data_IF_758151457553
#
_entry.id   IF_758151457553
#
_cell.length_a   1.000
_cell.length_b   1.000
_cell.length_c   1.000
_cell.angle_alpha   90.00
_cell.angle_beta   90.00
_cell.angle_gamma   90.00
#
_symmetry.space_group_name_H-M   'P 1'
#
loop_
_entity.id
_entity.type
_entity.pdbx_description
1 polymer ?
#
# COMPACT_ATOMS: atom_id res chain seq x y z
N UNK A 1 1.10 31.65 20.61
CA UNK A 1 1.28 30.70 19.37
C UNK A 1 1.16 31.64 18.13
N UNK A 2 0.92 32.58 17.39
CA UNK A 2 0.61 33.04 16.53
C UNK A 2 0.58 32.01 15.33
N UNK A 3 -0.24 31.78 14.27
CA UNK A 3 0.20 30.83 13.72
C UNK A 3 0.00 31.88 12.05
N UNK A 4 1.48 31.68 11.49
CA UNK A 4 2.07 32.54 11.04
C UNK A 4 1.34 32.76 9.39
N UNK A 5 0.38 31.87 9.07
CA UNK A 5 -0.46 32.35 7.74
C UNK A 5 -1.25 33.61 8.00
N UNK A 6 -1.50 33.97 9.51
CA UNK A 6 -2.25 34.99 9.70
C UNK A 6 -1.82 36.27 9.77
N UNK A 7 0.04 36.12 9.72
CA UNK A 7 0.75 37.06 9.55
C UNK A 7 0.87 37.49 7.85
N UNK A 8 1.05 36.63 7.11
CA UNK A 8 1.44 36.71 5.58
C UNK A 8 -0.16 37.08 5.06
N UNK A 9 -1.50 37.25 5.33
CA UNK A 9 -2.56 37.74 5.27
C UNK A 9 -2.68 39.08 5.52
N UNK A 10 -1.53 39.57 6.51
CA UNK A 10 -1.50 40.92 6.96
C UNK A 10 -0.43 42.01 6.24
N UNK A 11 0.44 41.28 4.94
CA UNK A 11 1.39 41.97 4.48
C UNK A 11 1.60 42.14 3.13
N UNK A 12 0.13 41.43 2.31
CA UNK A 12 -0.07 41.80 0.78
C UNK A 12 -0.28 42.91 0.72
N UNK A 13 0.67 43.82 0.39
CA UNK A 13 0.62 44.94 -0.34
C UNK A 13 2.21 45.52 -0.87
N UNK A 14 3.09 45.20 -0.72
CA UNK A 14 4.28 45.48 -1.33
C UNK A 14 4.90 44.40 -2.51
N UNK A 15 5.61 44.87 -3.43
CA UNK A 15 6.75 44.42 -4.26
C UNK A 15 7.78 43.17 -3.66
N UNK A 16 8.29 43.86 -2.56
CA UNK A 16 9.35 43.04 -2.19
C UNK A 16 8.78 41.85 -1.27
N UNK A 17 7.82 42.25 -0.41
CA UNK A 17 7.15 41.10 0.57
C UNK A 17 7.10 39.68 -0.83
N UNK A 18 6.91 39.91 -2.40
CA UNK A 18 6.29 39.39 -3.34
C UNK A 18 7.78 38.33 -3.40
N UNK A 19 9.41 38.76 -3.46
CA UNK A 19 10.41 38.25 -3.83
C UNK A 19 10.67 37.76 -2.30
N UNK A 20 10.38 38.35 -1.38
CA UNK A 20 10.44 37.15 0.02
C UNK A 20 9.72 36.34 0.10
N UNK A 21 8.53 36.18 -0.34
CA UNK A 21 7.29 34.91 -0.30
C UNK A 21 8.50 33.66 -1.38
N UNK A 22 8.52 34.35 -2.55
CA UNK A 22 8.98 32.97 -3.34
C UNK A 22 10.33 32.41 -2.71
N UNK A 23 10.90 33.65 -2.67
CA UNK A 23 12.48 33.26 -1.99
C UNK A 23 12.20 31.82 -0.95
N UNK A 24 11.16 32.15 -0.29
CA UNK A 24 10.83 31.24 1.08
C UNK A 24 9.87 29.89 0.66
N UNK A 25 9.35 30.21 -0.13
CA UNK A 25 8.58 28.78 -1.43
C UNK A 25 9.50 28.09 -1.46
N UNK A 26 10.78 28.99 -2.46
CA UNK A 26 11.94 27.83 -3.03
C UNK A 26 12.81 26.99 -2.02
N UNK A 27 13.07 27.93 -0.71
CA UNK A 27 13.98 27.53 0.11
C UNK A 27 13.14 25.86 1.01
N UNK A 28 11.51 26.07 1.04
CA UNK A 28 10.83 25.01 1.66
C UNK A 28 10.54 23.98 0.27
N UNK A 29 10.42 24.72 -0.39
CA UNK A 29 10.96 23.56 -1.77
C UNK A 29 11.74 22.84 -1.74
N UNK A 30 13.15 23.00 -1.85
CA UNK A 30 14.53 22.62 -1.77
C UNK A 30 14.65 21.47 -0.26
N UNK A 31 13.84 21.81 0.56
CA UNK A 31 13.92 21.48 1.98
C UNK A 31 13.63 20.13 1.85
N UNK A 32 12.14 20.31 1.79
CA UNK A 32 11.30 19.04 1.17
C UNK A 32 11.67 17.92 -0.14
N UNK A 33 12.91 18.77 -0.45
CA UNK A 33 13.42 17.61 -1.74
C UNK A 33 14.83 16.58 -1.16
N UNK A 34 15.36 17.58 -0.10
CA UNK A 34 16.26 17.63 0.49
C UNK A 34 16.22 16.35 1.47
N UNK A 35 14.96 16.32 1.88
CA UNK A 35 14.79 15.35 3.20
C UNK A 35 13.81 14.33 2.39
N UNK A 36 13.17 14.14 1.27
CA UNK A 36 12.73 13.23 0.45
C UNK A 36 13.71 12.28 -0.19
N UNK A 37 15.32 13.05 -0.52
CA UNK A 37 15.85 11.99 -1.23
C UNK A 37 16.50 11.29 0.27
N UNK A 38 17.40 11.83 1.29
CA UNK A 38 18.07 11.77 2.74
C UNK A 38 17.11 10.69 3.47
N UNK A 39 16.00 10.52 3.81
CA UNK A 39 14.79 9.80 4.58
C UNK A 39 14.67 8.52 3.67
N UNK A 40 14.92 8.63 2.18
CA UNK A 40 14.51 7.50 1.97
C UNK A 40 15.90 6.77 1.33
N UNK A 41 17.00 7.34 0.81
CA UNK A 41 18.09 6.87 0.44
C UNK A 41 19.54 7.08 1.10
N UNK A 42 19.55 8.61 1.49
CA UNK A 42 20.51 9.46 1.86
C UNK A 42 21.73 9.23 2.84
N UNK A 43 20.21 8.98 3.67
CA UNK A 43 20.81 8.83 5.47
C UNK A 43 21.82 8.21 5.62
N UNK A 44 21.86 6.96 5.15
CA UNK A 44 22.88 6.25 6.20
C UNK A 44 23.87 6.52 4.94
N UNK A 45 24.13 6.82 3.93
CA UNK A 45 25.40 7.55 2.90
C UNK A 45 25.91 8.30 3.37
N UNK A 46 25.06 9.17 4.32
CA UNK A 46 25.47 10.16 4.76
C UNK A 46 25.84 10.14 6.12
N UNK A 47 25.98 8.91 6.37
CA UNK A 47 26.54 8.05 8.30
C UNK A 47 25.92 8.48 9.19
N UNK A 48 23.79 8.64 8.80
CA UNK A 48 23.43 8.12 9.94
C UNK A 48 23.14 6.78 9.69
N UNK A 49 22.66 6.70 11.39
CA UNK A 49 22.16 4.98 11.81
C UNK A 49 20.68 5.02 11.33
N UNK A 50 20.73 4.21 10.31
CA UNK A 50 18.98 4.21 9.70
C UNK A 50 18.55 2.29 10.25
N UNK A 51 17.54 2.80 11.30
CA UNK A 51 17.11 1.08 11.93
C UNK A 51 15.36 0.78 10.87
N UNK A 52 15.39 0.04 10.74
CA UNK A 52 13.92 -0.14 9.97
C UNK A 52 13.28 1.13 9.08
N UNK A 53 14.64 1.83 8.36
CA UNK A 53 13.96 3.43 7.72
C UNK A 53 13.90 4.09 9.08
N UNK A 54 14.09 3.86 10.06
CA UNK A 54 14.13 5.10 11.31
C UNK A 54 15.46 5.98 12.08
N UNK A 55 15.68 7.48 11.92
CA UNK A 55 16.94 7.88 11.70
C UNK A 55 16.48 8.75 13.09
N UNK A 56 17.21 8.87 13.73
CA UNK A 56 17.47 9.93 14.89
C UNK A 56 17.56 11.41 14.21
N UNK A 57 16.61 12.18 14.85
CA UNK A 57 16.53 13.81 14.19
C UNK A 57 18.11 14.49 14.35
N UNK A 58 18.40 14.27 15.15
CA UNK A 58 19.61 15.03 15.68
C UNK A 58 21.08 14.34 14.95
N UNK A 59 20.88 13.50 14.34
CA UNK A 59 22.20 12.07 13.65
C UNK A 59 21.65 12.92 12.10
N UNK A 60 20.36 13.03 11.61
CA UNK A 60 20.05 14.10 10.43
C UNK A 60 20.28 14.97 9.97
N UNK A 61 20.60 15.86 11.19
CA UNK A 61 20.56 17.40 11.19
C UNK A 61 22.44 17.49 11.37
N UNK A 62 23.11 16.49 11.37
CA UNK A 62 24.69 16.73 11.02
C UNK A 62 24.79 16.42 9.61
N UNK A 63 23.99 16.23 8.86
CA UNK A 63 24.44 16.33 7.22
C UNK A 63 24.25 17.54 6.82
N UNK A 64 25.44 17.54 5.84
CA UNK A 64 25.56 18.66 4.98
C UNK A 64 24.07 19.43 4.30
N UNK A 65 23.46 18.42 3.67
CA UNK A 65 22.64 19.16 3.21
C UNK A 65 21.71 19.84 3.83
N UNK A 66 21.77 19.49 5.23
CA UNK A 66 20.73 19.74 5.91
C UNK A 66 21.50 21.66 6.58
N UNK A 67 22.90 21.70 6.42
CA UNK A 67 23.21 22.67 7.37
C UNK A 67 22.61 24.03 7.27
N UNK A 68 21.65 24.56 6.64
CA UNK A 68 20.98 25.99 6.06
C UNK A 68 19.72 25.77 7.06
N UNK A 69 19.26 24.79 7.78
CA UNK A 69 18.42 24.82 8.55
C UNK A 69 18.61 24.27 9.69
N UNK A 70 17.00 24.86 10.41
CA UNK A 70 16.97 24.56 12.10
C UNK A 70 16.34 23.08 12.08
N UNK A 71 16.66 22.35 13.16
CA UNK A 71 15.65 21.29 13.57
C UNK A 71 14.37 21.28 13.42
N UNK A 72 13.50 23.01 14.23
CA UNK A 72 12.17 23.03 14.00
C UNK A 72 12.01 23.45 12.31
N UNK A 73 13.23 24.05 11.26
CA UNK A 73 12.04 23.87 10.30
C UNK A 73 12.22 22.56 9.35
N UNK A 74 13.11 21.28 9.92
CA UNK A 74 13.35 20.35 9.33
C UNK A 74 11.69 19.70 10.11
N UNK A 75 11.66 19.71 11.29
CA UNK A 75 10.69 18.47 12.05
C UNK A 75 8.94 19.31 11.53
N UNK A 76 9.11 20.58 11.08
CA UNK A 76 7.84 20.95 10.78
C UNK A 76 7.36 20.97 9.55
N UNK A 77 8.70 21.04 8.47
CA UNK A 77 8.24 20.22 6.97
C UNK A 77 7.84 18.94 7.00
N UNK A 78 8.82 17.88 8.12
CA UNK A 78 7.89 16.20 8.77
C UNK A 78 6.97 15.97 8.69
N UNK A 79 6.74 17.44 9.61
CA UNK A 79 4.45 17.25 10.47
C UNK A 79 4.10 17.88 9.44
N UNK A 80 4.10 18.98 8.57
CA UNK A 80 3.15 19.67 7.72
C UNK A 80 3.28 19.26 5.85
N UNK A 81 4.30 18.17 6.25
CA UNK A 81 4.10 17.58 4.18
C UNK A 81 3.45 16.55 4.17
N UNK A 82 2.24 17.04 3.23
CA UNK A 82 1.09 15.89 2.79
C UNK A 82 1.45 15.54 1.03
N UNK A 83 0.94 14.40 0.39
CA UNK A 83 0.73 14.04 -0.60
C UNK A 83 0.13 14.44 -1.34
N UNK A 84 -0.21 14.95 -2.73
CA UNK A 84 -1.54 15.48 -3.29
C UNK A 84 -2.77 14.65 -2.96
N UNK A 85 -2.66 13.02 -2.32
CA UNK A 85 -3.71 12.48 -2.03
C UNK A 85 -4.04 12.68 -0.44
N UNK A 86 -3.59 14.03 0.55
CA UNK A 86 -3.47 14.42 1.73
C UNK A 86 -2.99 13.45 2.94
N UNK A 87 -1.99 12.77 2.66
CA UNK A 87 -1.01 11.27 3.28
C UNK A 87 0.01 12.39 3.70
N UNK A 88 0.35 12.19 5.14
CA UNK A 88 2.00 12.51 5.32
C UNK A 88 3.21 12.01 4.41
N UNK A 89 3.99 12.69 3.87
CA UNK A 89 4.86 12.30 3.43
C UNK A 89 6.13 11.54 4.17
N UNK A 90 5.89 11.83 5.38
CA UNK A 90 6.94 10.96 6.29
C UNK A 90 6.33 10.64 7.68
N UNK A 91 6.89 10.07 8.59
CA UNK A 91 6.57 9.36 10.31
C UNK A 91 7.44 10.50 10.50
N UNK A 92 7.12 10.28 11.98
CA UNK A 92 8.15 10.71 13.36
C UNK A 92 7.17 10.31 14.20
N UNK A 93 8.02 9.81 15.25
CA UNK A 93 7.81 9.58 17.14
C UNK A 93 8.66 10.06 17.86
N UNK A 94 8.58 10.36 18.73
CA UNK A 94 9.15 10.75 20.51
C UNK A 94 9.30 9.14 20.60
N UNK A 95 11.03 8.77 20.81
CA UNK A 95 11.29 7.98 21.66
C UNK A 95 11.62 8.51 22.88
N UNK A 96 12.56 7.64 24.08
CA UNK A 96 13.08 8.25 25.04
C UNK A 96 14.43 8.76 25.19
N UNK A 97 15.39 8.20 23.70
CA UNK A 97 16.48 8.84 23.62
C UNK A 97 16.09 10.04 22.31
N UNK A 98 14.98 10.33 21.63
CA UNK A 98 14.82 11.33 20.85
C UNK A 98 13.81 11.46 19.80
N UNK A 99 14.16 12.56 18.94
CA UNK A 99 12.82 12.47 18.01
C UNK A 99 13.03 11.43 16.34
N UNK A 100 12.38 10.42 16.33
CA UNK A 100 12.99 9.50 15.34
C UNK A 100 12.16 9.63 14.11
N UNK A 101 12.49 9.89 12.60
CA UNK A 101 11.78 10.29 11.79
C UNK A 101 12.07 9.54 10.54
N UNK A 102 11.35 9.34 10.05
CA UNK A 102 11.36 8.37 8.56
C UNK A 102 10.52 8.56 7.22
N UNK A 103 10.68 8.30 6.45
CA UNK A 103 9.89 8.54 5.25
C UNK A 103 8.73 7.57 5.47
N UNK A 104 7.41 8.20 4.40
CA UNK A 104 6.22 6.98 5.20
C UNK A 104 6.78 6.18 3.23
N UNK A 105 6.76 5.58 3.39
CA UNK A 105 6.57 4.24 2.55
C UNK A 105 5.60 4.12 1.68
N UNK A 106 5.84 3.74 0.33
CA UNK A 106 4.25 3.13 -0.71
C UNK A 106 3.86 4.22 -1.25
N UNK A 107 3.91 5.55 -1.49
CA UNK A 107 3.70 6.83 -2.52
C UNK A 107 4.29 7.49 -3.29
N UNK A 108 3.55 7.36 -4.74
CA UNK A 108 3.96 8.43 -5.54
C UNK A 108 3.35 9.81 -5.29
N UNK A 109 4.88 10.33 -4.89
CA UNK A 109 4.12 11.89 -4.59
C UNK A 109 4.27 12.59 -5.33
N UNK A 110 4.75 12.66 -6.54
CA UNK A 110 4.42 13.55 -7.87
C UNK A 110 3.34 13.09 -8.51
N UNK A 111 2.71 14.44 -9.05
CA UNK A 111 1.68 13.96 -10.04
C UNK A 111 1.24 13.44 -11.19
N UNK A 112 2.23 14.50 -12.16
CA UNK A 112 2.91 14.67 -13.62
C UNK A 112 4.07 14.38 -13.81
N UNK A 113 4.31 13.39 -14.76
CA UNK A 113 5.52 12.98 -15.41
C UNK A 113 6.02 14.03 -16.17
N UNK A 114 5.72 15.58 -16.29
CA UNK A 114 5.80 16.50 -16.90
C UNK A 114 6.62 17.54 -15.77
N UNK A 115 7.60 18.40 -16.11
CA UNK A 115 7.79 19.77 -15.31
C UNK A 115 6.28 20.47 -15.45
N UNK A 116 6.00 21.25 -14.62
CA UNK A 116 4.94 22.15 -14.47
C UNK A 116 4.94 22.74 -15.39
N UNK A 117 3.71 22.83 -15.68
CA UNK A 117 3.05 23.98 -17.22
C UNK A 117 3.98 24.09 -18.33
N UNK A 118 4.43 22.79 -18.51
CA UNK A 118 5.04 22.26 -19.21
C UNK A 118 4.81 20.89 -20.18
N UNK A 119 5.81 20.85 -21.70
CA UNK A 119 5.83 19.02 -21.81
C UNK A 119 7.28 18.97 -22.02
N UNK A 120 8.15 19.18 -20.85
CA UNK A 120 8.77 18.11 -20.16
C UNK A 120 8.96 17.52 -19.58
N UNK A 121 9.54 16.16 -20.16
CA UNK A 121 9.72 15.24 -19.10
C UNK A 121 10.73 15.44 -17.80
N UNK A 122 10.00 14.69 -16.73
CA UNK A 122 11.00 14.57 -15.88
C UNK A 122 12.12 13.49 -15.73
N UNK A 123 13.26 13.70 -15.49
CA UNK A 123 14.16 12.34 -15.32
C UNK A 123 13.59 11.05 -14.65
N UNK A 124 13.30 11.38 -13.74
CA UNK A 124 12.57 10.27 -13.14
C UNK A 124 11.93 9.33 -13.99
N UNK A 125 10.63 10.25 -14.95
CA UNK A 125 9.89 9.33 -15.67
C UNK A 125 10.36 8.96 -16.93
N UNK A 126 11.64 9.03 -17.52
CA UNK A 126 12.68 8.52 -18.19
C UNK A 126 13.69 7.82 -18.13
N UNK A 127 13.93 7.51 -16.99
CA UNK A 127 14.61 6.75 -16.37
C UNK A 127 13.82 5.37 -15.98
N UNK A 128 12.57 5.94 -15.49
CA UNK A 128 11.73 4.31 -15.09
C UNK A 128 11.09 3.95 -16.37
N UNK A 129 11.19 4.43 -17.45
CA UNK A 129 10.51 4.01 -18.87
C UNK A 129 12.00 3.18 -19.44
N UNK A 130 13.06 3.33 -19.18
CA UNK A 130 14.17 2.49 -19.57
C UNK A 130 14.41 1.24 -18.79
N UNK A 131 14.32 1.62 -17.94
CA UNK A 131 14.32 0.84 -16.30
C UNK A 131 13.07 -0.27 -17.10
N UNK A 132 11.89 -0.01 -17.11
CA UNK A 132 10.87 -0.86 -17.30
C UNK A 132 10.94 -1.89 -18.93
N UNK A 133 11.89 -1.51 -19.95
CA UNK A 133 12.32 -2.20 -20.85
C UNK A 133 13.24 -3.04 -20.57
N UNK A 134 14.09 -2.76 -20.26
CA UNK A 134 15.62 -3.44 -19.58
C UNK A 134 15.24 -4.03 -18.00
N UNK A 135 14.67 -4.09 -17.60
CA UNK A 135 14.35 -4.51 -16.28
C UNK A 135 14.60 -5.81 -16.00
N UNK A 136 15.47 -6.53 -17.17
CA UNK A 136 16.18 -7.89 -16.46
C UNK A 136 17.76 -7.42 -16.16
N UNK A 137 17.81 -6.44 -16.61
CA UNK A 137 19.30 -5.78 -16.79
C UNK A 137 20.09 -5.36 -15.53
N UNK A 138 18.75 -5.29 -14.61
CA UNK A 138 19.06 -4.41 -13.32
C UNK A 138 19.17 -5.38 -12.54
N UNK A 139 19.96 -5.33 -11.20
CA UNK A 139 19.33 -6.03 -9.59
C UNK A 139 18.69 -5.37 -8.33
N UNK A 140 17.22 -5.61 -8.44
CA UNK A 140 16.58 -5.20 -7.41
C UNK A 140 16.70 -5.73 -5.81
N UNK A 141 17.26 -6.90 -5.89
CA UNK A 141 17.37 -7.73 -4.75
C UNK A 141 17.51 -7.01 -3.34
N UNK A 142 18.27 -5.96 -3.38
CA UNK A 142 18.94 -5.29 -2.32
C UNK A 142 18.28 -3.88 -2.78
N UNK A 143 16.94 -3.60 -3.35
CA UNK A 143 16.74 -2.53 -3.42
C UNK A 143 15.33 -2.06 -2.78
N UNK A 144 15.68 -0.68 -1.96
CA UNK A 144 15.05 -0.54 -0.57
C UNK A 144 13.66 0.28 -0.44
N UNK A 145 13.21 0.66 -1.90
CA UNK A 145 12.46 1.44 -2.68
C UNK A 145 11.69 0.38 -3.01
N UNK A 146 10.61 -0.74 -2.26
CA UNK A 146 9.29 -1.03 -3.04
C UNK A 146 8.31 -0.44 -3.75
N UNK A 147 8.50 0.92 -3.35
CA UNK A 147 7.22 1.68 -4.10
C UNK A 147 8.09 2.18 -5.51
N UNK A 148 8.90 1.92 -5.65
CA UNK A 148 9.45 2.24 -7.29
C UNK A 148 9.38 0.89 -7.97
N UNK A 149 9.88 -0.35 -6.90
CA UNK A 149 9.49 -1.70 -7.12
C UNK A 149 8.17 -1.66 -7.78
N UNK A 150 7.41 -1.51 -7.04
CA UNK A 150 5.45 -1.68 -7.70
C UNK A 150 4.74 -0.69 -8.32
N UNK A 151 6.10 0.14 -9.17
CA UNK A 151 5.44 1.12 -9.66
C UNK A 151 6.03 0.72 -11.35
N UNK A 152 7.33 0.19 -11.13
CA UNK A 152 8.01 -0.73 -12.38
C UNK A 152 6.60 -1.65 -12.73
N UNK A 153 6.43 -2.41 -12.00
CA UNK A 153 5.52 -3.57 -11.89
C UNK A 153 4.15 -2.93 -12.83
N UNK A 154 3.76 -2.40 -11.97
CA UNK A 154 2.71 -1.56 -12.82
C UNK A 154 2.62 -0.92 -14.08
N UNK A 155 3.77 -0.27 -14.35
CA UNK A 155 4.26 -0.11 -15.84
C UNK A 155 4.33 -0.96 -16.68
N UNK A 156 5.09 -1.86 -16.20
CA UNK A 156 5.22 -3.30 -17.29
C UNK A 156 4.06 -3.59 -17.21
N UNK A 157 3.09 -4.04 -16.38
CA UNK A 157 1.82 -4.57 -16.46
C UNK A 157 0.63 -4.14 -17.20
N UNK A 158 0.63 -2.43 -16.85
CA UNK A 158 -0.01 -1.27 -18.18
C UNK A 158 0.48 -1.60 -19.52
N UNK A 159 1.62 -1.99 -19.83
CA UNK A 159 2.08 -1.78 -20.73
C UNK A 159 1.95 -3.78 -21.41
N UNK A 160 1.34 -4.05 -20.83
CA UNK A 160 1.20 -5.83 -21.43
C UNK A 160 2.32 -6.32 -21.50
N UNK A 161 3.83 -5.93 -21.30
CA UNK A 161 5.07 -6.23 -21.06
C UNK A 161 5.58 -7.59 -19.78
N UNK A 162 4.65 -7.61 -19.09
CA UNK A 162 5.05 -8.63 -17.30
C UNK A 162 5.53 -9.90 -17.66
N UNK A 163 6.14 -10.47 -18.10
CA UNK A 163 5.90 -11.55 -18.33
C UNK A 163 6.70 -12.38 -16.71
N UNK A 164 6.92 -13.61 -16.40
CA UNK A 164 7.58 -14.38 -15.25
C UNK A 164 8.98 -13.77 -14.90
N UNK A 165 9.67 -13.77 -16.25
CA UNK A 165 11.13 -13.49 -15.89
C UNK A 165 11.52 -12.32 -15.51
N UNK A 166 10.77 -11.17 -15.94
CA UNK A 166 10.86 -9.92 -15.82
C UNK A 166 10.22 -9.51 -14.01
N UNK A 167 9.25 -10.63 -14.13
CA UNK A 167 8.58 -10.74 -12.31
C UNK A 167 9.80 -11.10 -11.53
N UNK A 168 10.41 -11.84 -11.60
CA UNK A 168 11.37 -12.70 -11.54
C UNK A 168 12.75 -11.64 -10.70
N UNK A 169 12.74 -10.86 -11.50
CA UNK A 169 13.84 -9.70 -11.44
C UNK A 169 13.31 -8.60 -10.53
N UNK A 170 11.98 -8.31 -10.20
CA UNK A 170 11.70 -7.82 -9.63
C UNK A 170 11.35 -8.24 -7.72
N UNK A 171 11.19 -9.11 -7.97
CA UNK A 171 10.80 -10.07 -6.33
C UNK A 171 12.04 -9.69 -5.53
N UNK A 172 12.14 -9.16 -4.24
CA UNK A 172 12.90 -9.42 -3.06
C UNK A 172 12.46 -10.08 -1.77
N UNK A 173 13.30 -9.95 -0.84
CA UNK A 173 12.61 -10.88 0.85
C UNK A 173 11.79 -9.50 1.36
N UNK A 174 12.69 -8.23 1.05
CA UNK A 174 11.96 -6.87 1.68
C UNK A 174 10.67 -6.52 0.91
N UNK A 175 10.13 -7.45 0.14
CA UNK A 175 8.85 -7.14 -0.50
C UNK A 175 7.65 -6.84 0.84
N UNK A 176 6.64 -6.74 1.19
CA UNK A 176 5.11 -6.77 1.96
C UNK A 176 4.25 -6.52 1.22
N UNK A 177 3.95 -5.80 -0.15
CA UNK A 177 3.29 -5.29 -0.84
C UNK A 177 3.13 -5.93 -2.21
N UNK A 178 2.72 -6.54 -3.25
CA UNK A 178 2.37 -6.97 -4.21
C UNK A 178 1.02 -7.00 -4.60
N UNK A 179 0.52 -6.38 -5.84
CA UNK A 179 -0.30 -6.23 -6.70
C UNK A 179 -0.25 -6.81 -8.11
N UNK A 180 -0.93 -8.26 -8.33
CA UNK A 180 -0.35 -8.62 -9.55
C UNK A 180 -1.75 -8.83 -10.38
N UNK A 181 -2.71 -7.89 -10.13
CA UNK A 181 -3.88 -7.64 -10.81
C UNK A 181 -4.01 -7.93 -12.60
N UNK A 182 -5.03 -8.62 -13.02
CA UNK A 182 -5.13 -9.45 -14.13
C UNK A 182 -3.70 -9.75 -14.80
N UNK A 183 -2.97 -10.73 -14.14
CA UNK A 183 -1.48 -10.43 -14.93
C UNK A 183 -1.55 -11.93 -15.33
N UNK A 184 -1.06 -12.77 -16.41
CA UNK A 184 -0.81 -13.87 -16.92
C UNK A 184 -0.18 -14.52 -16.07
N UNK A 185 0.06 -14.70 -14.94
CA UNK A 185 0.63 -16.31 -14.11
C UNK A 185 1.09 -17.27 -14.82
N UNK A 186 2.83 -17.76 -14.65
CA UNK A 186 2.88 -19.20 -14.90
C UNK A 186 3.10 -19.77 -13.50
N UNK A 187 3.17 -21.04 -13.48
CA UNK A 187 4.04 -21.64 -12.18
C UNK A 187 4.99 -21.30 -11.74
N UNK A 188 6.13 -21.15 -12.64
CA UNK A 188 7.59 -20.37 -12.92
C UNK A 188 7.10 -18.71 -11.68
N UNK A 189 6.43 -18.26 -12.13
CA UNK A 189 5.93 -16.43 -11.81
C UNK A 189 5.13 -16.89 -9.95
N UNK A 190 4.69 -17.81 -9.86
CA UNK A 190 3.87 -18.23 -8.26
C UNK A 190 4.98 -18.73 -7.73
N UNK A 191 5.73 -19.54 -8.18
CA UNK A 191 7.22 -20.39 -7.46
C UNK A 191 7.89 -19.11 -6.99
N UNK A 192 7.95 -17.97 -7.82
CA UNK A 192 8.74 -16.49 -7.53
C UNK A 192 8.22 -15.63 -5.85
N UNK A 193 7.07 -15.83 -6.04
CA UNK A 193 6.02 -14.84 -5.71
C UNK A 193 6.73 -15.78 -3.78
N UNK A 194 6.22 -16.77 -3.64
CA UNK A 194 6.42 -17.68 -2.48
C UNK A 194 7.91 -17.71 -2.13
N UNK A 195 8.68 -17.41 -2.65
CA UNK A 195 10.43 -18.46 -2.50
C UNK A 195 11.45 -17.05 -2.23
N UNK A 196 10.76 -15.83 -2.70
CA UNK A 196 11.17 -14.29 -2.79
C UNK A 196 10.95 -13.36 -1.93
N UNK A 197 9.53 -13.25 -1.79
CA UNK A 197 8.70 -12.80 -0.87
C UNK A 197 8.45 -12.98 0.59
N UNK A 198 9.26 -13.51 1.50
CA UNK A 198 8.57 -14.26 2.57
C UNK A 198 8.10 -13.67 3.80
N UNK A 199 8.21 -12.02 3.21
CA UNK A 199 7.40 -10.60 4.07
C UNK A 199 6.18 -10.04 3.61
N UNK A 200 5.49 -10.44 2.41
CA UNK A 200 4.13 -10.14 2.31
C UNK A 200 3.41 -9.94 3.15
N UNK A 201 2.57 -8.88 3.12
CA UNK A 201 1.68 -8.54 4.23
C UNK A 201 0.40 -8.32 2.88
N UNK A 202 0.59 -7.88 2.30
CA UNK A 202 -0.55 -7.53 1.32
C UNK A 202 -0.12 -8.28 -0.58
N UNK A 203 -0.92 -9.16 -0.82
CA UNK A 203 -0.90 -9.80 -1.68
C UNK A 203 -2.54 -9.59 -2.94
N UNK A 204 -2.37 -9.18 -3.97
CA UNK A 204 -3.40 -8.90 -5.08
C UNK A 204 -3.09 -10.27 -6.34
N UNK A 205 -3.62 -11.32 -6.29
CA UNK A 205 -3.43 -12.17 -7.23
C UNK A 205 -4.81 -12.32 -8.42
N UNK A 206 -5.85 -10.90 -8.27
CA UNK A 206 -7.12 -10.70 -8.83
C UNK A 206 -7.11 -11.12 -10.40
N UNK A 207 -7.33 -12.02 -10.99
CA UNK A 207 -8.19 -12.21 -12.69
C UNK A 207 -6.72 -12.87 -12.65
N UNK A 208 -5.66 -13.39 -11.48
CA UNK A 208 -4.30 -14.31 -12.48
C UNK A 208 -5.02 -15.73 -12.04
N UNK A 209 -6.12 -16.13 -12.69
CA UNK A 209 -6.95 -17.34 -12.69
C UNK A 209 -6.65 -18.83 -13.63
N UNK A 210 -5.60 -18.51 -14.51
CA UNK A 210 -5.79 -19.92 -15.40
C UNK A 210 -5.15 -20.74 -14.48
N UNK A 211 -3.97 -21.34 -13.44
CA UNK A 211 -2.65 -21.29 -13.31
C UNK A 211 -3.08 -21.94 -11.49
N UNK A 212 -3.67 -20.36 -10.98
CA UNK A 212 -3.45 -20.82 -9.73
C UNK A 212 -5.15 -21.57 -9.17
N UNK A 213 -4.33 -22.33 -8.09
CA UNK A 213 -5.46 -23.18 -8.09
C UNK A 213 -4.92 -23.49 -6.87
N UNK A 214 -5.50 -24.11 -5.41
CA UNK A 214 -5.57 -24.88 -4.06
C UNK A 214 -4.08 -24.93 -3.48
N UNK A 215 -3.30 -25.51 -4.27
CA UNK A 215 -2.06 -26.33 -4.28
C UNK A 215 -1.25 -25.15 -4.41
N UNK A 216 -0.69 -23.80 -5.23
CA UNK A 216 -0.44 -22.80 -5.56
C UNK A 216 -0.53 -22.25 -4.19
N UNK A 217 -1.76 -21.38 -4.16
CA UNK A 217 -1.94 -21.17 -3.04
C UNK A 217 -1.59 -21.58 -1.34
N UNK A 218 -1.51 -23.06 -1.23
CA UNK A 218 -1.35 -23.58 0.19
C UNK A 218 0.46 -23.08 -0.24
N UNK A 219 1.29 -23.54 -0.55
CA UNK A 219 2.33 -22.82 -0.82
C UNK A 219 2.72 -21.33 -0.33
N UNK A 220 2.12 -20.60 -1.14
CA UNK A 220 2.36 -19.31 -0.77
C UNK A 220 1.61 -19.11 0.60
N UNK A 221 0.76 -19.60 0.98
CA UNK A 221 0.09 -19.42 2.18
C UNK A 221 1.47 -19.71 3.90
N UNK A 222 2.24 -21.31 3.17
CA UNK A 222 3.21 -21.74 4.28
C UNK A 222 4.13 -20.64 4.29
N UNK A 223 4.41 -19.81 3.23
CA UNK A 223 5.92 -19.42 3.05
C UNK A 223 5.55 -17.57 3.14
N UNK A 224 4.62 -17.06 3.32
CA UNK A 224 4.48 -15.77 3.25
C UNK A 224 3.43 -15.84 4.96
N UNK A 225 4.46 -15.91 6.02
CA UNK A 225 3.49 -16.04 7.13
C UNK A 225 2.90 -14.95 7.64
N UNK A 226 3.18 -13.71 6.98
CA UNK A 226 2.87 -12.33 7.60
C UNK A 226 1.96 -11.53 6.78
N UNK A 227 0.93 -12.62 5.79
CA UNK A 227 -0.52 -11.84 4.94
C UNK A 227 -1.27 -11.79 6.08
N UNK A 228 -1.74 -10.22 5.72
CA UNK A 228 -2.86 -9.65 6.48
C UNK A 228 -4.16 -9.19 5.40
N UNK A 229 -3.70 -9.04 4.06
CA UNK A 229 -4.27 -8.69 3.09
C UNK A 229 -3.93 -8.97 2.14
N UNK A 230 -5.30 -10.04 1.77
CA UNK A 230 -5.14 -11.00 0.33
C UNK A 230 -6.36 -10.37 -0.82
N UNK A 231 -6.00 -10.63 -1.76
CA UNK A 231 -7.39 -10.01 -2.97
C UNK A 231 -6.72 -11.56 -4.18
N UNK A 232 -8.42 -12.35 -4.02
CA UNK A 232 -8.53 -13.75 -4.67
C UNK A 232 -9.44 -13.44 -5.68
N UNK A 233 -10.14 -12.67 -6.11
CA UNK A 233 -10.97 -11.74 -6.40
C UNK A 233 -11.20 -12.59 -8.39
N UNK A 234 -11.84 -13.24 -8.76
CA UNK A 234 -12.15 -14.05 -9.82
C UNK A 234 -11.01 -15.52 -10.12
N UNK A 235 -10.58 -15.56 -8.99
CA UNK A 235 -9.53 -16.72 -9.34
C UNK A 235 -10.90 -17.98 -9.05
N UNK A 236 -11.35 -18.46 -9.93
CA UNK A 236 -12.19 -19.47 -9.86
C UNK A 236 -12.00 -20.89 -9.82
N UNK A 237 -10.33 -21.45 -9.89
CA UNK A 237 -10.06 -22.52 -9.60
C UNK A 237 -9.79 -23.07 -7.75
N UNK A 238 -9.91 -21.91 -7.03
CA UNK A 238 -10.24 -22.69 -5.96
C UNK A 238 -11.13 -22.34 -4.86
N UNK A 239 -11.14 -23.44 -4.12
CA UNK A 239 -12.32 -23.62 -3.73
C UNK A 239 -12.01 -23.67 -1.71
N UNK A 240 -12.98 -24.08 -0.70
CA UNK A 240 -12.96 -23.78 0.64
C UNK A 240 -12.01 -25.02 0.89
N UNK A 241 -11.15 -25.41 0.33
CA UNK A 241 -9.60 -26.01 0.99
C UNK A 241 -8.14 -24.66 0.87
N UNK A 242 -9.00 -23.54 0.08
CA UNK A 242 -7.92 -22.29 0.46
C UNK A 242 -8.18 -21.74 1.36
N UNK A 243 -9.88 -21.69 1.89
CA UNK A 243 -10.18 -21.03 3.28
C UNK A 243 -9.63 -21.96 4.17
N UNK A 244 -9.87 -22.99 4.30
CA UNK A 244 -9.17 -24.24 5.65
C UNK A 244 -7.67 -23.74 5.48
N UNK A 245 -6.97 -23.64 4.46
CA UNK A 245 -5.50 -23.29 4.66
C UNK A 245 -5.80 -21.76 5.23
N UNK A 246 -6.36 -20.89 5.05
CA UNK A 246 -6.27 -19.75 5.76
C UNK A 246 -6.25 -19.77 6.92
N UNK A 247 -7.40 -20.16 7.56
CA UNK A 247 -8.07 -20.36 8.48
C UNK A 247 -6.94 -21.29 9.50
N UNK A 248 -6.49 -22.38 8.99
CA UNK A 248 -5.06 -22.99 9.81
C UNK A 248 -3.99 -22.00 10.24
N UNK A 249 -3.21 -21.22 8.58
CA UNK A 249 -2.28 -20.19 8.89
C UNK A 249 -2.52 -19.02 9.46
N UNK A 250 -3.50 -18.17 8.81
CA UNK A 250 -3.45 -16.79 8.85
C UNK A 250 -4.89 -16.50 10.57
N UNK A 251 -5.97 -17.71 10.86
CA UNK A 251 -6.97 -16.82 11.89
C UNK A 251 -6.76 -16.20 12.72
N UNK A 252 -4.95 -15.54 12.97
CA UNK A 252 -4.58 -14.57 13.85
C UNK A 252 -4.12 -13.32 13.27
N UNK A 253 -4.01 -13.97 12.05
CA UNK A 253 -3.27 -12.34 11.65
C UNK A 253 -4.14 -11.42 10.14
N UNK A 254 -5.07 -12.35 9.52
CA UNK A 254 -5.88 -12.12 8.51
C UNK A 254 -6.69 -11.29 8.61
N UNK A 255 -6.58 -9.77 7.74
CA UNK A 255 -7.57 -8.21 8.57
C UNK A 255 -8.19 -8.44 7.24
N UNK A 256 -7.92 -8.77 5.92
CA UNK A 256 -8.72 -8.29 4.86
C UNK A 256 -8.69 -9.48 3.76
N UNK A 257 -9.76 -9.95 3.44
CA UNK A 257 -9.93 -10.83 2.22
C UNK A 257 -11.25 -10.45 1.42
N UNK A 258 -10.79 -10.70 0.07
CA UNK A 258 -11.67 -10.02 -1.06
C UNK A 258 -11.63 -11.30 -2.05
N UNK A 259 -13.06 -11.96 -2.14
CA UNK A 259 -13.40 -13.21 -2.57
C UNK A 259 -14.33 -12.68 -3.92
N UNK A 260 -14.45 -11.44 -4.70
CA UNK A 260 -15.43 -11.17 -5.36
C UNK A 260 -15.17 -12.26 -6.72
N UNK A 261 -16.54 -12.45 -7.06
CA UNK A 261 -16.72 -13.10 -8.37
C UNK A 261 -16.30 -14.71 -8.52
N UNK A 262 -16.02 -15.37 -7.13
CA UNK A 262 -15.45 -16.76 -7.18
C UNK A 262 -16.93 -17.55 -6.45
N UNK A 263 -16.95 -18.38 -7.25
CA UNK A 263 -18.46 -19.07 -7.12
C UNK A 263 -18.19 -20.42 -6.63
N UNK A 264 -17.11 -21.04 -6.12
CA UNK A 264 -16.43 -22.45 -5.48
C UNK A 264 -16.50 -22.54 -3.89
N UNK A 265 -16.60 -21.18 -4.06
CA UNK A 265 -16.82 -21.05 -1.90
C UNK A 265 -18.29 -21.73 -1.19
N UNK A 266 -17.87 -22.43 0.19
CA UNK A 266 -19.88 -22.90 0.41
C UNK A 266 -19.83 -21.76 1.34
N UNK A 267 -21.13 -21.43 1.59
CA UNK A 267 -21.07 -20.73 2.49
C UNK A 267 -21.12 -21.36 4.05
N UNK A 268 -20.82 -22.57 4.15
CA UNK A 268 -20.10 -23.55 5.67
C UNK A 268 -19.10 -22.89 5.38
N UNK A 269 -18.02 -22.51 5.05
CA UNK A 269 -16.70 -22.47 4.68
C UNK A 269 -16.39 -20.96 4.64
N UNK A 270 -17.29 -20.61 4.62
CA UNK A 270 -17.38 -18.93 4.81
C UNK A 270 -17.82 -18.26 6.02
N UNK A 271 -18.68 -19.28 6.48
CA UNK A 271 -18.93 -19.28 8.28
C UNK A 271 -17.90 -19.71 8.99
N UNK A 272 -17.46 -20.44 8.38
CA UNK A 272 -16.23 -20.95 9.45
C UNK A 272 -14.85 -19.96 9.34
N UNK A 273 -14.87 -19.38 8.37
CA UNK A 273 -13.65 -18.21 8.08
C UNK A 273 -14.19 -17.21 8.85
N UNK A 274 -15.07 -16.50 8.97
CA UNK A 274 -15.57 -15.78 10.25
C UNK A 274 -15.65 -15.87 11.38
N UNK A 275 -15.54 -17.33 11.80
CA UNK A 275 -15.70 -17.51 13.16
C UNK A 275 -14.35 -17.78 13.93
N UNK A 276 -13.65 -18.40 13.04
CA UNK A 276 -12.30 -19.03 13.16
C UNK A 276 -11.05 -17.53 12.81
N UNK A 277 -11.33 -16.40 12.09
CA UNK A 277 -10.38 -15.45 11.69
C UNK A 277 -10.65 -14.13 12.73
N UNK A 278 -10.41 -14.11 13.72
CA UNK A 278 -11.27 -13.19 14.90
C UNK A 278 -10.64 -11.64 14.27
N UNK A 279 -9.59 -11.96 13.52
CA UNK A 279 -8.79 -9.97 12.92
C UNK A 279 -9.45 -9.62 11.74
N UNK A 280 -10.32 -10.40 11.14
CA UNK A 280 -10.78 -9.97 9.85
C UNK A 280 -11.68 -8.86 10.13
N UNK A 281 -11.45 -7.62 9.64
CA UNK A 281 -12.08 -6.66 9.50
C UNK A 281 -12.83 -6.90 8.09
N UNK A 282 -12.66 -7.20 7.25
CA UNK A 282 -13.06 -6.91 6.15
C UNK A 282 -13.10 -8.49 4.97
N UNK A 283 -14.67 -8.53 4.76
CA UNK A 283 -14.66 -10.03 3.76
C UNK A 283 -15.66 -9.42 2.78
N UNK A 284 -14.71 -9.56 1.38
CA UNK A 284 -15.97 -9.47 0.68
C UNK A 284 -16.05 -10.49 -0.48
N UNK A 285 -17.25 -11.29 -0.65
CA UNK A 285 -17.90 -12.07 -1.24
C UNK A 285 -18.67 -11.92 -2.52
N UNK A 286 -18.77 -10.93 -2.65
CA UNK A 286 -19.44 -10.26 -3.96
C UNK A 286 -19.75 -11.17 -5.04
N UNK A 287 -20.81 -11.33 -5.12
CA UNK A 287 -21.32 -12.62 -6.27
C UNK A 287 -21.39 -13.62 -6.07
N UNK A 288 -21.07 -14.51 -4.55
CA UNK A 288 -20.83 -15.56 -4.17
C UNK A 288 -22.12 -16.42 -3.93
N UNK A 289 -22.51 -17.08 -5.10
CA UNK A 289 -24.17 -17.54 -4.97
C UNK A 289 -24.40 -19.13 -3.93
N UNK A 290 -23.78 -19.22 -3.12
CA UNK A 290 -23.70 -20.07 -2.26
C UNK A 290 -23.66 -19.45 -0.49
N UNK A 291 -23.82 -18.15 -0.78
CA UNK A 291 -24.17 -17.26 0.17
C UNK A 291 -25.43 -16.62 0.23
N UNK A 292 -26.29 -17.97 -0.06
CA UNK A 292 -27.67 -17.52 0.69
C UNK A 292 -28.27 -16.88 1.68
N UNK A 293 -29.48 -16.37 1.70
CA UNK A 293 -30.00 -15.17 2.73
C UNK A 293 -29.72 -15.93 3.96
N UNK A 294 -30.01 -17.11 4.39
CA UNK A 294 -29.58 -17.83 5.93
C UNK A 294 -28.09 -17.89 6.23
N UNK A 295 -27.25 -17.82 5.02
CA UNK A 295 -25.65 -18.01 5.48
C UNK A 295 -25.96 -16.77 5.76
N UNK A 296 -25.90 -15.41 5.00
CA UNK A 296 -26.01 -14.15 5.24
C UNK A 296 -26.23 -13.84 6.46
N UNK A 297 -27.43 -14.01 6.67
CA UNK A 297 -28.03 -14.16 8.65
C UNK A 297 -27.25 -14.68 9.61
N UNK A 298 -26.15 -15.56 9.13
CA UNK A 298 -25.74 -15.81 10.32
C UNK A 298 -24.32 -15.37 10.06
N UNK A 299 -23.94 -14.99 9.15
CA UNK A 299 -22.81 -13.83 8.91
C UNK A 299 -22.86 -12.51 10.03
N UNK A 300 -23.87 -12.06 9.46
CA UNK A 300 -24.79 -10.76 10.24
C UNK A 300 -24.51 -11.51 12.26
N UNK A 301 -24.94 -12.45 12.36
CA UNK A 301 -24.98 -12.43 14.05
C UNK A 301 -23.34 -12.98 14.13
N UNK A 302 -22.75 -13.20 13.34
CA UNK A 302 -21.46 -13.69 13.99
C UNK A 302 -20.80 -12.08 13.70
N UNK A 303 -21.06 -11.40 12.79
CA UNK A 303 -20.34 -9.89 12.60
C UNK A 303 -20.81 -8.97 14.23
N UNK A 304 -22.09 -8.93 14.26
CA UNK A 304 -22.14 -8.11 15.61
C UNK A 304 -21.99 -8.85 16.85
N UNK A 305 -21.56 -10.55 17.20
CA UNK A 305 -20.95 -10.63 18.27
C UNK A 305 -19.84 -10.54 18.39
N UNK A 306 -18.92 -9.93 17.21
CA UNK A 306 -17.40 -9.59 17.59
C UNK A 306 -17.43 -7.85 18.24
N UNK A 307 -16.80 -7.93 19.38
CA UNK A 307 -16.85 -6.32 20.56
C UNK A 307 -16.39 -5.37 19.62
N UNK A 308 -16.02 -3.79 19.98
CA UNK A 308 -15.25 -2.91 19.68
C UNK A 308 -14.36 -2.70 18.55
N UNK A 309 -12.99 -3.10 18.63
CA UNK A 309 -12.09 -3.36 17.66
C UNK A 309 -12.06 -4.36 16.85
N UNK A 310 -12.93 -5.61 17.12
CA UNK A 310 -12.52 -6.76 16.23
C UNK A 310 -14.11 -6.20 15.11
N UNK A 311 -15.00 -5.76 14.81
CA UNK A 311 -15.68 -5.70 13.26
C UNK A 311 -15.80 -5.44 12.40
N UNK A 312 -16.22 -6.36 12.18
CA UNK A 312 -16.00 -7.07 10.47
C UNK A 312 -17.18 -6.20 9.49
N UNK A 313 -16.29 -5.88 8.52
CA UNK A 313 -17.29 -5.14 7.06
C UNK A 313 -17.64 -6.44 6.45
N UNK A 314 -18.73 -7.07 5.78
CA UNK A 314 -18.51 -7.99 5.03
C UNK A 314 -19.42 -7.51 3.63
N UNK A 315 -19.26 -7.45 2.42
CA UNK A 315 -19.87 -6.99 1.03
C UNK A 315 -20.16 -8.30 0.26
N UNK A 316 -22.42 -8.21 -0.13
CA UNK A 316 -22.04 -9.39 -0.97
C UNK A 316 -23.44 -8.33 -1.40
N UNK A 317 -23.66 -9.01 -2.77
CA UNK A 317 -24.76 -8.31 -3.75
C UNK A 317 -26.10 -8.32 -2.80
N UNK A 318 -26.34 -9.52 -1.99
CA UNK A 318 -27.81 -9.00 -1.67
C UNK A 318 -27.68 -8.80 0.01
N UNK A 319 -26.62 -8.40 0.37
CA UNK A 319 -26.77 -8.20 1.84
C UNK A 319 -26.79 -6.68 1.92
N UNK A 320 -27.64 -6.11 2.73
CA UNK A 320 -28.10 -4.72 3.67
C UNK A 320 -28.07 -4.54 4.76
N UNK A 321 -27.06 -3.73 5.21
CA UNK A 321 -26.95 -3.79 6.92
C UNK A 321 -26.16 -2.73 6.84
N UNK A 322 -26.76 -1.50 7.81
CA UNK A 322 -25.76 -0.19 7.88
C UNK A 322 -24.68 -0.65 9.19
N UNK A 323 -24.37 -1.44 10.05
CA UNK A 323 -23.37 -1.58 10.47
C UNK A 323 -22.60 -2.66 9.85
N UNK A 324 -22.62 -3.98 9.62
CA UNK A 324 -22.15 -5.04 8.94
C UNK A 324 -21.66 -5.06 7.45
N UNK A 325 -22.19 -3.86 6.54
CA UNK A 325 -22.01 -3.63 5.17
C UNK A 325 -22.13 -1.90 4.97
N UNK A 326 -21.57 -1.24 5.40
CA UNK A 326 -21.79 0.16 5.70
C UNK A 326 -21.38 1.11 4.31
N UNK A 327 -20.48 0.06 3.35
CA UNK A 327 -19.46 0.67 2.41
C UNK A 327 -19.90 -0.51 1.25
N UNK A 328 -21.06 -1.18 1.30
CA UNK A 328 -21.70 -2.00 0.38
C UNK A 328 -22.17 -1.07 -0.89
N UNK A 329 -21.32 -1.67 -2.19
CA UNK A 329 -22.03 -1.29 -3.26
C UNK A 329 -23.19 -0.70 -4.16
N UNK A 330 -23.89 -2.23 -3.42
CA UNK A 330 -25.45 -2.20 -4.07
C UNK A 330 -26.29 -1.00 -2.88
N UNK A 331 -25.71 -0.70 -1.58
CA UNK A 331 -26.72 -0.12 -0.82
C UNK A 331 -26.58 1.55 -1.31
N UNK A 332 -26.01 2.11 -2.25
CA UNK A 332 -26.49 3.08 -3.31
C UNK A 332 -27.30 3.45 -3.94
N UNK A 333 -27.39 2.02 -4.60
CA UNK A 333 -28.48 1.79 -5.72
C UNK A 333 -29.60 1.88 -5.02
N UNK A 334 -29.86 1.55 -4.05
CA UNK A 334 -31.29 1.82 -3.79
C UNK A 334 -31.84 3.62 -2.98
N UNK A 335 -30.96 3.90 -3.08
CA UNK A 335 -31.24 5.42 -2.85
C UNK A 335 -31.64 6.23 -3.58
N UNK A 336 -31.88 5.68 -5.03
CA UNK A 336 -32.32 7.11 -6.04
C UNK A 336 -33.66 6.20 -6.83
N UNK A 337 -33.79 5.46 -6.03
CA UNK A 337 -35.84 4.69 -6.81
C UNK A 337 -36.24 4.31 -5.58
N UNK A 338 -36.56 5.25 -4.80
CA UNK A 338 -37.96 5.58 -3.90
C UNK A 338 -38.35 6.84 -4.29
#
# INVERSE_FOLDING_TARGET
MLNIKDEIQRHTEHKDDLRLVKQYERRQLKLGKRLAYLLRYGAEKEGCRVDEGWILLRDLMTVPLLSEYTENEVLGEIQTSYSYRKTPRYQWEKRPDGVYVRAAYGRRFERNPYHEQTQIRRLLDLTLEYICENVEQFDFENFPDEFLINEIIHRIKRNGKLTSKKLQSLLSETMEHLDLDGIYLTESGIKAIYKKCPNLKVLSLKSCGYVLNDHYLEQIIRKCPLIESLDLSYCRHLTDRTLNNLIKYYSKNLIQLILSGNHNYTGDAIIRLVSECEQLKQLDIWDNPNCTNDVLNILIALAKSRENDRTITIVHKNLQHPVVAPDNPWAVVNAKTR
#
